data_IF_988934915709
#
_entry.id   IF_988934915709
#
_cell.length_a   1.000
_cell.length_b   1.000
_cell.length_c   1.000
_cell.angle_alpha   90.00
_cell.angle_beta   90.00
_cell.angle_gamma   90.00
#
_symmetry.space_group_name_H-M   'P 1'
#
loop_
_entity.id
_entity.type
_entity.pdbx_description
1 polymer ?
#
# COMPACT_ATOMS: atom_id res chain seq x y z
N UNK A 1 -20.99 2.40 -47.88
CA UNK A 1 -19.36 3.10 -47.63
C UNK A 1 -19.80 4.77 -48.16
N UNK A 2 -19.56 5.87 -47.82
CA UNK A 2 -20.35 6.92 -48.44
C UNK A 2 -18.44 8.24 -48.60
N UNK A 3 -18.49 7.85 -50.14
CA UNK A 3 -17.57 8.79 -50.95
C UNK A 3 -17.65 9.99 -50.66
N UNK A 4 -16.49 10.79 -50.37
CA UNK A 4 -16.00 12.03 -49.92
C UNK A 4 -16.36 12.56 -51.16
N UNK A 5 -17.09 13.15 -52.21
CA UNK A 5 -16.83 13.54 -53.00
C UNK A 5 -16.28 15.14 -52.75
N UNK A 6 -14.80 15.02 -53.08
CA UNK A 6 -13.91 16.30 -52.47
C UNK A 6 -14.16 17.07 -54.76
N UNK A 7 -14.89 17.88 -54.13
CA UNK A 7 -14.97 19.05 -55.51
C UNK A 7 -13.64 19.22 -56.50
N UNK A 8 -13.21 19.76 -57.17
CA UNK A 8 -12.15 19.63 -57.23
C UNK A 8 -12.12 21.62 -57.06
N UNK A 9 -10.22 21.02 -56.61
CA UNK A 9 -9.94 22.67 -56.07
C UNK A 9 -9.94 23.50 -57.03
N UNK A 10 -10.34 24.47 -57.29
CA UNK A 10 -9.58 25.12 -58.58
C UNK A 10 -8.46 25.99 -58.71
N UNK A 11 -7.30 25.08 -59.29
CA UNK A 11 -6.65 25.27 -59.65
C UNK A 11 -5.98 26.76 -59.89
N UNK A 12 -5.17 27.02 -58.95
CA UNK A 12 -4.89 28.71 -58.71
C UNK A 12 -5.62 29.51 -56.98
N UNK A 13 -6.38 28.43 -56.85
CA UNK A 13 -6.90 29.29 -54.97
C UNK A 13 -5.68 28.55 -54.09
N UNK A 14 -5.48 30.56 -53.16
CA UNK A 14 -4.70 29.87 -52.33
C UNK A 14 -4.98 28.83 -50.80
N UNK A 15 -4.43 27.81 -50.74
CA UNK A 15 -5.46 27.16 -49.52
C UNK A 15 -5.60 27.88 -48.12
N UNK A 16 -6.36 27.57 -47.88
CA UNK A 16 -7.02 28.12 -46.55
C UNK A 16 -5.78 28.10 -45.35
N UNK A 17 -5.85 28.53 -44.11
CA UNK A 17 -5.18 28.43 -43.06
C UNK A 17 -5.81 27.29 -42.42
N UNK A 18 -4.78 26.79 -42.00
CA UNK A 18 -5.55 25.94 -40.97
C UNK A 18 -6.60 26.03 -39.85
N UNK A 19 -6.19 27.52 -39.25
CA UNK A 19 -7.44 28.46 -38.72
C UNK A 19 -8.62 28.47 -39.32
N UNK A 20 -8.43 29.18 -40.79
CA UNK A 20 -9.63 29.15 -41.28
C UNK A 20 -10.51 27.32 -41.59
N UNK A 21 -9.97 26.97 -41.66
CA UNK A 21 -10.34 25.27 -41.65
C UNK A 21 -11.21 25.51 -40.57
N UNK A 22 -10.47 25.37 -39.65
CA UNK A 22 -11.54 25.01 -38.29
C UNK A 22 -12.31 26.04 -38.05
N UNK A 23 -12.29 26.64 -38.40
CA UNK A 23 -13.54 28.01 -38.04
C UNK A 23 -15.11 27.46 -38.80
N UNK A 24 -14.43 27.02 -40.12
CA UNK A 24 -15.49 26.78 -41.64
C UNK A 24 -15.98 25.72 -41.14
N UNK A 25 -15.07 24.70 -40.74
CA UNK A 25 -15.49 23.43 -39.66
C UNK A 25 -16.00 22.66 -38.97
N UNK A 26 -15.88 23.84 -37.79
CA UNK A 26 -16.31 23.35 -36.32
C UNK A 26 -16.78 24.72 -35.51
N UNK A 27 -17.04 26.18 -36.86
CA UNK A 27 -17.50 26.80 -36.34
C UNK A 27 -16.58 28.30 -35.79
N UNK A 28 -16.99 29.29 -35.60
CA UNK A 28 -15.97 30.45 -34.83
C UNK A 28 -16.63 30.04 -33.41
N UNK A 29 -15.92 29.64 -32.45
CA UNK A 29 -16.36 28.86 -31.26
C UNK A 29 -15.56 30.06 -29.99
N UNK A 30 -16.88 31.25 -29.89
CA UNK A 30 -16.75 31.96 -28.76
C UNK A 30 -16.81 30.95 -27.43
N UNK A 31 -16.27 30.44 -26.59
CA UNK A 31 -15.85 30.16 -25.19
C UNK A 31 -15.17 29.47 -24.41
N UNK A 32 -14.81 29.71 -23.09
CA UNK A 32 -13.79 29.19 -22.08
C UNK A 32 -13.57 27.58 -22.61
N UNK A 33 -12.31 27.27 -22.99
CA UNK A 33 -12.21 25.75 -22.93
C UNK A 33 -11.23 25.82 -21.91
N UNK A 34 -11.40 25.10 -20.74
CA UNK A 34 -10.83 24.52 -19.66
C UNK A 34 -9.67 23.54 -20.04
N UNK A 35 -8.11 24.73 -19.60
CA UNK A 35 -6.95 23.34 -20.20
C UNK A 35 -6.58 23.93 -21.39
N UNK A 36 -6.93 24.54 -22.27
CA UNK A 36 -6.83 24.67 -23.70
C UNK A 36 -6.87 26.18 -23.37
N UNK A 37 -7.64 27.51 -22.84
CA UNK A 37 -7.76 28.69 -22.82
C UNK A 37 -8.24 29.23 -23.54
N UNK A 38 -9.77 29.30 -24.02
CA UNK A 38 -10.53 30.53 -24.81
C UNK A 38 -11.87 31.35 -24.23
N UNK A 39 -11.51 32.23 -23.64
CA UNK A 39 -12.78 32.98 -22.96
C UNK A 39 -12.31 33.14 -21.18
N UNK A 40 -13.37 34.03 -20.39
CA UNK A 40 -12.58 34.74 -19.62
C UNK A 40 -12.54 33.42 -18.35
N UNK A 41 -11.44 34.19 -17.78
CA UNK A 41 -10.83 33.38 -16.39
C UNK A 41 -11.87 33.20 -15.57
N UNK A 42 -12.13 31.81 -14.60
CA UNK A 42 -12.98 31.45 -13.67
C UNK A 42 -12.39 32.17 -12.20
N UNK A 43 -12.67 32.93 -11.86
CA UNK A 43 -11.97 33.54 -10.29
C UNK A 43 -12.02 32.41 -9.25
N UNK A 44 -11.00 32.11 -9.20
CA UNK A 44 -10.66 30.60 -8.35
C UNK A 44 -11.20 30.77 -7.08
N UNK A 45 -12.44 30.06 -7.08
CA UNK A 45 -12.62 29.24 -5.85
C UNK A 45 -12.09 28.44 -4.99
N UNK A 46 -11.76 28.98 -3.90
CA UNK A 46 -10.51 27.97 -3.10
C UNK A 46 -11.06 26.44 -2.95
N UNK A 47 -10.64 25.79 -3.21
CA UNK A 47 -11.02 24.29 -3.11
C UNK A 47 -10.66 23.84 -1.77
N UNK A 48 -11.28 23.92 -0.78
CA UNK A 48 -11.10 23.70 0.74
C UNK A 48 -11.18 21.89 0.83
N UNK A 49 -10.59 21.03 -0.02
CA UNK A 49 -10.66 19.51 -0.17
C UNK A 49 -9.33 18.95 -0.38
N UNK A 50 -7.90 19.91 -0.04
CA UNK A 50 -7.12 19.37 -0.18
C UNK A 50 -6.47 18.58 1.47
N UNK A 51 -6.81 19.25 2.45
CA UNK A 51 -6.57 19.30 3.78
C UNK A 51 -7.05 18.33 4.63
N UNK A 52 -8.28 17.27 4.06
CA UNK A 52 -9.03 16.12 4.74
C UNK A 52 -7.72 14.85 4.62
N UNK A 53 -7.10 14.87 3.09
CA UNK A 53 -6.70 13.79 2.97
C UNK A 53 -5.23 13.61 3.51
N UNK A 54 -4.52 14.98 3.88
CA UNK A 54 -3.04 14.90 4.45
C UNK A 54 -3.52 14.14 6.47
N UNK A 55 -4.38 14.91 6.82
CA UNK A 55 -4.07 14.32 8.08
C UNK A 55 -5.04 12.85 8.64
N UNK A 56 -5.28 11.96 7.40
CA UNK A 56 -5.58 10.67 7.36
C UNK A 56 -4.58 10.21 7.41
N UNK A 57 -3.83 10.63 6.19
CA UNK A 57 -2.58 9.62 6.26
C UNK A 57 -1.45 9.74 7.25
N UNK A 58 -1.68 11.11 8.24
CA UNK A 58 -0.59 10.97 9.41
C UNK A 58 -1.34 10.79 10.20
N UNK A 59 -2.68 10.24 10.80
CA UNK A 59 -3.23 9.59 11.56
C UNK A 59 -3.10 7.50 11.43
N UNK A 60 -3.09 7.69 9.94
CA UNK A 60 -2.33 6.30 9.64
C UNK A 60 -1.11 5.86 10.15
N UNK A 61 -0.66 6.45 9.77
CA UNK A 61 1.00 6.17 10.01
C UNK A 61 1.51 6.39 11.32
N UNK A 62 0.74 6.88 12.48
CA UNK A 62 0.60 7.02 13.44
C UNK A 62 0.22 5.77 14.26
N UNK A 63 -0.42 4.88 13.65
CA UNK A 63 -1.09 3.82 14.25
C UNK A 63 -0.01 2.20 13.63
N UNK A 64 0.25 2.74 12.40
CA UNK A 64 1.37 1.65 11.91
C UNK A 64 2.48 1.76 13.61
N UNK A 65 2.38 3.09 13.23
CA UNK A 65 3.82 2.61 14.75
C UNK A 65 3.50 2.32 15.75
N UNK A 66 2.30 2.51 16.36
CA UNK A 66 1.59 2.10 17.55
C UNK A 66 1.92 0.38 17.64
N UNK A 67 1.37 0.06 16.28
CA UNK A 67 0.94 -1.32 15.47
C UNK A 67 2.36 -2.17 15.80
N UNK A 68 3.59 -1.52 15.29
CA UNK A 68 4.79 -1.89 15.18
C UNK A 68 5.28 -2.05 16.93
N UNK A 69 4.97 -1.04 17.67
CA UNK A 69 5.65 -1.17 18.91
C UNK A 69 5.01 -2.04 19.64
N UNK A 70 3.74 -2.93 19.91
CA UNK A 70 2.68 -4.04 20.48
C UNK A 70 3.71 -4.78 19.63
N UNK A 71 3.78 -4.94 18.42
CA UNK A 71 4.40 -6.59 17.78
C UNK A 71 5.54 -7.05 18.21
N UNK A 72 6.33 -5.71 18.79
CA UNK A 72 8.13 -5.82 19.25
C UNK A 72 7.38 -6.38 20.80
N UNK A 73 6.78 -6.47 21.52
CA UNK A 73 6.53 -6.21 22.97
C UNK A 73 5.85 -8.02 23.41
N UNK A 74 4.87 -7.82 22.24
CA UNK A 74 4.68 -9.51 22.05
C UNK A 74 5.33 -10.36 22.13
N UNK A 75 6.62 -9.92 20.57
CA UNK A 75 8.13 -10.98 20.42
C UNK A 75 8.81 -11.36 21.49
N UNK A 76 8.41 -10.02 22.55
CA UNK A 76 9.59 -10.44 23.24
C UNK A 76 9.04 -11.15 24.79
N UNK A 77 8.02 -10.83 25.02
CA UNK A 77 7.05 -11.77 25.65
C UNK A 77 6.76 -12.80 25.21
N UNK A 78 7.11 -13.55 23.85
CA UNK A 78 7.45 -14.97 23.36
C UNK A 78 8.54 -15.72 23.91
N UNK A 79 9.59 -14.85 23.44
CA UNK A 79 11.03 -15.49 23.88
C UNK A 79 11.03 -15.83 25.10
N UNK A 80 10.77 -14.58 26.47
CA UNK A 80 10.97 -15.00 27.68
C UNK A 80 10.08 -15.95 28.14
N UNK A 81 8.89 -16.59 27.44
CA UNK A 81 8.30 -17.40 27.59
C UNK A 81 8.96 -18.68 27.57
N UNK A 82 9.09 -18.88 26.04
CA UNK A 82 10.22 -19.86 25.50
C UNK A 82 11.24 -20.53 26.16
N UNK A 83 12.14 -19.52 27.04
CA UNK A 83 13.06 -19.58 27.87
C UNK A 83 12.85 -20.07 28.87
N UNK A 84 11.74 -19.70 29.32
CA UNK A 84 10.96 -20.30 30.94
C UNK A 84 10.26 -22.23 30.37
N UNK A 85 9.84 -22.00 29.09
CA UNK A 85 9.05 -22.99 28.96
C UNK A 85 10.52 -24.35 28.75
N UNK A 86 11.40 -24.00 28.06
CA UNK A 86 12.95 -24.56 28.28
C UNK A 86 13.36 -25.12 29.16
N UNK A 87 13.30 -23.89 30.65
CA UNK A 87 14.00 -24.21 31.40
C UNK A 87 13.23 -25.28 32.41
N UNK A 88 11.83 -25.22 32.45
CA UNK A 88 11.09 -25.73 33.08
C UNK A 88 11.00 -27.79 32.56
N UNK A 89 11.20 -27.60 31.11
CA UNK A 89 11.44 -28.96 30.59
C UNK A 89 12.83 -29.26 30.88
N UNK A 90 14.02 -28.81 31.03
CA UNK A 90 15.24 -29.26 31.95
C UNK A 90 15.39 -29.75 33.06
N UNK A 91 14.39 -28.63 33.87
CA UNK A 91 14.17 -29.31 35.29
C UNK A 91 13.39 -31.14 35.42
N UNK A 92 12.42 -31.20 34.45
CA UNK A 92 11.67 -31.92 34.70
C UNK A 92 12.31 -33.40 33.70
N UNK A 93 13.17 -33.45 32.74
CA UNK A 93 13.96 -34.62 32.27
C UNK A 93 15.21 -34.60 33.65
N UNK A 94 15.46 -33.35 34.03
CA UNK A 94 16.66 -34.01 35.51
C UNK A 94 15.98 -34.69 36.45
N UNK A 95 14.72 -34.24 36.62
CA UNK A 95 13.64 -34.82 37.70
C UNK A 95 13.24 -36.16 37.46
N UNK A 96 13.37 -36.18 36.38
CA UNK A 96 12.56 -37.66 35.45
C UNK A 96 14.34 -38.77 35.73
N UNK A 97 15.28 -38.57 35.32
CA UNK A 97 16.42 -39.20 35.35
C UNK A 97 16.78 -39.36 36.85
N UNK A 98 16.85 -38.37 37.66
CA UNK A 98 16.93 -39.16 39.06
C UNK A 98 16.05 -39.83 39.41
N UNK A 99 14.47 -39.81 39.45
CA UNK A 99 14.23 -41.10 39.51
C UNK A 99 14.46 -42.34 38.99
N UNK A 100 14.47 -42.38 37.70
CA UNK A 100 15.17 -43.55 36.89
C UNK A 100 16.68 -43.91 37.58
N UNK A 101 17.03 -43.43 37.89
CA UNK A 101 18.94 -43.78 38.41
C UNK A 101 18.57 -44.36 39.89
N UNK A 102 17.44 -43.59 40.55
CA UNK A 102 17.35 -44.31 42.02
C UNK A 102 16.39 -45.57 42.08
N UNK A 103 15.59 -45.68 41.17
CA UNK A 103 14.57 -46.99 40.52
C UNK A 103 15.44 -48.35 40.08
N UNK A 104 16.71 -48.07 39.55
CA UNK A 104 17.90 -48.85 39.03
C UNK A 104 18.73 -49.25 40.43
N UNK A 105 18.62 -48.29 40.88
CA UNK A 105 19.86 -48.55 42.23
C UNK A 105 19.24 -49.58 43.30
N UNK A 106 17.62 -49.59 43.66
CA UNK A 106 16.93 -50.02 44.19
C UNK A 106 16.43 -51.32 43.46
N UNK A 107 16.96 -51.60 42.18
CA UNK A 107 16.73 -52.91 41.99
C UNK A 107 17.91 -53.73 41.60
N UNK A 108 19.15 -53.38 41.88
CA UNK A 108 19.99 -54.04 42.11
C UNK A 108 20.11 -55.28 43.19
N UNK A 109 20.10 -56.67 42.89
CA UNK A 109 20.20 -57.41 43.62
C UNK A 109 21.68 -57.59 44.31
N UNK A 110 21.25 -58.07 45.92
CA UNK A 110 22.26 -58.66 46.36
C UNK A 110 23.58 -59.38 45.80
N UNK A 111 24.78 -58.51 45.34
CA UNK A 111 25.65 -59.59 45.47
C UNK A 111 26.48 -60.71 46.21
N UNK A 112 25.94 -61.72 45.68
CA UNK A 112 26.36 -63.42 46.79
C UNK A 112 28.46 -63.13 46.42
N UNK A 113 28.36 -63.66 47.87
CA UNK A 113 29.74 -63.20 48.04
C UNK A 113 30.53 -64.87 47.19
#
# INVERSE_FOLDING_TARGET
MLELQSQPIPEGSQPLSEDEICDQVLGRRPGYSKGLGWGPKPKARRTASASSSSTSCLQSIQKEIELQAKLHEALERIEVQDRNHQALASQVEAMKKMIEDLTRAQQEPPHDP
#
